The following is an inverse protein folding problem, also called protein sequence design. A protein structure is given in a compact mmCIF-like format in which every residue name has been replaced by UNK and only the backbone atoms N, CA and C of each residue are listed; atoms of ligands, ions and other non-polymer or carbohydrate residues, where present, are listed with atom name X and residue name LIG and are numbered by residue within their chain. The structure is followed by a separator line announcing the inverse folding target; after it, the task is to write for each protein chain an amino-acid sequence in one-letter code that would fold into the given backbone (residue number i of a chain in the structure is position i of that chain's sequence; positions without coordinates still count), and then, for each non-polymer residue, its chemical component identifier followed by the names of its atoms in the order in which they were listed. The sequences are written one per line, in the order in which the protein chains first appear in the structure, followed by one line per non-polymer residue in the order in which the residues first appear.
data_IF_435385596155
#
_entry.id   IF_435385596155
#
_cell.length_a   1.000
_cell.length_b   1.000
_cell.length_c   1.000
_cell.angle_alpha   90.00
_cell.angle_beta   90.00
_cell.angle_gamma   90.00
#
_symmetry.space_group_name_H-M   'P 1'
#
loop_
_entity.id
_entity.type
_entity.pdbx_description
1 polymer ?
#
# COMPACT_ATOMS: atom_id res chain seq x y z
N UNK A 1 8.86 13.74 6.48
CA UNK A 1 7.93 12.27 6.20
C UNK A 1 7.41 12.62 4.77
N UNK A 2 8.32 12.29 3.73
CA UNK A 2 7.98 12.61 2.37
C UNK A 2 6.90 11.91 2.01
N UNK A 3 6.06 12.77 1.89
CA UNK A 3 4.57 12.59 0.86
C UNK A 3 5.02 12.41 -0.32
N UNK A 4 5.10 11.31 -1.17
CA UNK A 4 5.07 11.28 -2.71
C UNK A 4 3.93 11.75 -3.11
N UNK A 5 3.85 12.98 -4.11
CA UNK A 5 2.21 14.03 -4.42
C UNK A 5 1.42 12.73 -5.51
N UNK A 6 2.28 11.88 -5.95
CA UNK A 6 1.81 11.05 -7.13
C UNK A 6 1.35 10.09 -6.46
N UNK A 7 1.46 8.95 -5.11
CA UNK A 7 1.15 8.35 -4.42
C UNK A 7 -0.19 8.23 -4.47
N UNK A 8 -0.67 6.79 -5.05
CA UNK A 8 -1.93 6.32 -5.46
C UNK A 8 -2.70 5.21 -4.18
N UNK A 9 -1.95 4.84 -3.19
CA UNK A 9 -1.91 4.46 -2.14
C UNK A 9 -0.61 4.02 -0.74
N UNK A 10 -1.14 3.97 0.21
CA UNK A 10 -0.11 4.17 1.21
C UNK A 10 -0.78 2.47 1.76
N UNK A 11 0.46 1.90 1.84
CA UNK A 11 1.03 0.85 2.58
C UNK A 11 1.35 0.47 4.07
N UNK A 12 0.99 0.33 4.88
CA UNK A 12 1.20 0.00 6.25
C UNK A 12 1.27 -1.01 6.75
N UNK A 13 3.08 -1.33 7.12
CA UNK A 13 3.09 -2.25 7.88
C UNK A 13 2.66 -2.42 9.40
N UNK A 14 2.60 -3.76 9.58
CA UNK A 14 2.33 -4.25 11.12
C UNK A 14 3.00 -3.84 12.34
N UNK A 15 3.87 -3.20 12.02
CA UNK A 15 4.66 -2.34 13.50
C UNK A 15 4.22 -0.58 13.26
N UNK A 16 3.56 -0.37 11.71
CA UNK A 16 2.50 0.93 11.52
C UNK A 16 3.78 1.63 10.70
N UNK A 17 4.53 1.31 9.90
CA UNK A 17 5.17 2.28 9.23
C UNK A 17 4.87 2.55 8.01
N UNK A 18 4.03 3.63 7.72
CA UNK A 18 3.62 4.35 6.22
C UNK A 18 4.73 4.77 5.09
N UNK A 19 4.36 3.39 3.81
CA UNK A 19 4.92 3.39 2.65
C UNK A 19 3.87 4.07 1.77
N UNK A 20 4.79 5.22 1.06
CA UNK A 20 3.53 5.92 0.04
C UNK A 20 4.04 5.36 -1.48
N UNK A 21 3.33 4.81 -1.81
CA UNK A 21 3.30 3.15 -3.09
C UNK A 21 2.72 4.32 -4.26
N UNK A 22 3.08 3.50 -5.70
CA UNK A 22 2.49 3.59 -6.56
C UNK A 22 1.68 1.55 -7.05
N UNK A 23 0.25 1.79 -6.97
CA UNK A 23 -0.05 0.14 -7.10
C UNK A 23 0.26 -0.21 -8.26
N UNK A 24 0.47 0.32 -9.17
CA UNK A 24 0.74 -0.02 -10.58
C UNK A 24 2.26 -0.49 -10.69
N UNK A 25 3.09 -0.22 -9.80
CA UNK A 25 4.69 -0.21 -10.00
C UNK A 25 4.83 -1.66 -9.15
N UNK A 26 4.08 -1.75 -8.24
CA UNK A 26 4.36 -2.88 -7.08
C UNK A 26 3.54 -4.30 -7.86
N UNK A 27 2.30 -3.77 -8.42
CA UNK A 27 1.57 -5.04 -9.30
C UNK A 27 2.49 -5.65 -10.33
N UNK A 28 3.62 -4.97 -11.32
CA UNK A 28 3.96 -5.21 -12.10
C UNK A 28 5.15 -6.01 -11.59
N UNK A 29 5.94 -5.41 -10.68
CA UNK A 29 6.70 -6.58 -9.68
C UNK A 29 6.56 -8.01 -9.08
N UNK A 30 5.52 -7.65 -8.59
CA UNK A 30 4.70 -8.74 -7.84
C UNK A 30 3.42 -9.42 -8.14
N UNK A 31 3.07 -10.29 -8.62
CA UNK A 31 1.43 -10.82 -8.84
C UNK A 31 0.89 -10.81 -7.26
N UNK A 32 1.70 -10.95 -6.28
CA UNK A 32 0.97 -10.87 -5.02
C UNK A 32 0.41 -9.80 -4.87
N UNK A 33 0.85 -8.80 -4.75
CA UNK A 33 0.30 -7.12 -4.58
C UNK A 33 -0.62 -6.87 -5.37
N UNK A 34 -0.72 -7.47 -6.71
CA UNK A 34 -1.55 -7.21 -8.12
C UNK A 34 -2.79 -7.74 -7.31
N UNK A 35 -2.81 -9.15 -6.95
CA UNK A 35 -3.76 -9.59 -6.18
C UNK A 35 -4.60 -9.09 -4.82
N UNK A 36 -3.66 -8.53 -4.32
CA UNK A 36 -4.16 -8.03 -2.74
C UNK A 36 -5.00 -6.47 -3.49
N UNK A 37 -4.48 -5.75 -4.21
CA UNK A 37 -4.88 -4.45 -4.70
C UNK A 37 -6.02 -4.86 -5.57
N UNK A 38 -6.36 -5.91 -6.16
CA UNK A 38 -7.59 -6.39 -7.30
C UNK A 38 -8.70 -6.63 -5.87
N UNK A 39 -8.69 -7.24 -4.72
CA UNK A 39 -9.22 -7.08 -4.30
C UNK A 39 -10.40 -6.25 -3.18
N UNK A 40 -11.70 -6.16 -2.96
CA UNK A 40 -12.85 -5.66 -2.00
C UNK A 40 -11.98 -4.64 -1.22
N UNK A 41 -11.56 -3.40 -1.04
CA UNK A 41 -11.09 -2.78 0.61
C UNK A 41 -11.84 -2.30 0.85
N UNK A 42 -12.18 -1.69 1.96
CA UNK A 42 -12.93 -1.32 2.34
C UNK A 42 -13.02 0.40 2.04
N UNK A 43 -14.52 0.79 1.74
CA UNK A 43 -14.51 2.29 1.52
C UNK A 43 -13.65 3.40 1.82
N UNK A 44 -12.67 4.00 1.53
CA UNK A 44 -11.64 5.04 1.99
C UNK A 44 -12.11 6.05 2.64
N UNK A 45 -11.87 6.23 3.56
CA UNK A 45 -12.17 7.06 4.91
C UNK A 45 -11.56 8.74 4.20
N UNK A 46 -10.29 8.59 3.27
CA UNK A 46 -9.59 9.40 3.15
C UNK A 46 -9.04 9.24 1.70
N UNK A 47 -8.60 10.59 1.16
CA UNK A 47 -8.15 10.75 -0.35
C UNK A 47 -7.61 9.49 -1.07
N UNK A 48 -6.88 8.93 -0.20
CA UNK A 48 -5.87 7.80 -0.39
C UNK A 48 -6.19 6.84 0.15
N UNK A 49 -5.87 5.39 -0.61
CA UNK A 49 -6.31 4.07 0.66
C UNK A 49 -5.33 3.69 1.09
N UNK A 50 -5.62 3.54 2.55
CA UNK A 50 -4.48 2.80 3.17
C UNK A 50 -4.82 1.21 3.38
N UNK A 51 -3.98 0.39 3.07
CA UNK A 51 -3.97 -1.28 3.06
C UNK A 51 -2.83 -1.30 4.09
N UNK A 52 -3.60 -2.50 4.85
CA UNK A 52 -2.90 -2.89 6.14
C UNK A 52 -1.97 -4.26 5.54
N UNK A 53 -1.20 -3.95 5.62
CA UNK A 53 -0.36 -5.25 5.44
C UNK A 53 -0.02 -6.07 7.01
N UNK A 54 -0.01 -7.74 7.07
CA UNK A 54 0.64 -8.54 7.96
C UNK A 54 2.23 -7.99 7.96
N UNK A 55 2.88 -8.16 7.33
CA UNK A 55 4.50 -7.91 7.23
C UNK A 55 4.66 -6.56 8.24
N UNK A 56 6.10 -7.18 8.60
CA UNK A 56 6.70 -5.48 9.23
C UNK A 56 7.58 -5.09 8.12
N UNK A 57 8.18 -3.63 8.49
CA UNK A 57 8.53 -2.86 7.90
C UNK A 57 9.80 -3.27 7.67
N UNK A 58 10.90 -4.15 8.18
CA UNK A 58 12.25 -5.00 7.96
C UNK A 58 11.96 -5.95 6.81
N UNK A 59 10.87 -6.48 6.30
CA UNK A 59 10.49 -7.31 5.60
C UNK A 59 9.85 -6.92 3.78
N UNK A 60 9.64 -5.80 4.38
CA UNK A 60 9.07 -4.90 3.09
C UNK A 60 9.95 -4.27 2.19
#
# INVERSE_FOLDING_TARGET
FAQTPDADAILRSRDGADFYIHTVILSLVSPVFETMFSLPQSPPTSAIPIIRMEEDSISL
#
